data_IF_659133639304
#
_entry.id   IF_659133639304
#
_cell.length_a   1.000
_cell.length_b   1.000
_cell.length_c   1.000
_cell.angle_alpha   90.00
_cell.angle_beta   90.00
_cell.angle_gamma   90.00
#
_symmetry.space_group_name_H-M   'P 1'
#
loop_
_entity.id
_entity.type
_entity.pdbx_description
1 polymer ?
#
# COMPACT_ATOMS: atom_id res chain seq x y z
N UNK A 1 -15.71 25.35 -7.12
CA UNK A 1 -14.81 25.78 -5.80
C UNK A 1 -15.09 25.35 -4.99
N UNK A 2 -16.12 25.87 -3.95
CA UNK A 2 -15.98 24.94 -2.90
C UNK A 2 -15.90 23.05 -2.85
N UNK A 3 -16.19 22.51 -3.35
CA UNK A 3 -15.99 21.15 -3.64
C UNK A 3 -14.46 20.61 -3.98
N UNK A 4 -13.91 21.61 -4.68
CA UNK A 4 -12.31 21.06 -4.85
C UNK A 4 -11.83 21.40 -3.86
N UNK A 5 -11.75 22.58 -3.28
CA UNK A 5 -11.12 22.93 -2.13
C UNK A 5 -11.92 21.79 -0.88
N UNK A 6 -12.40 21.73 -0.72
CA UNK A 6 -12.71 20.66 0.20
C UNK A 6 -12.27 19.15 0.07
N UNK A 7 -12.35 18.80 -1.27
CA UNK A 7 -11.59 18.01 -1.90
C UNK A 7 -9.90 18.03 -1.33
N UNK A 8 -8.83 19.16 -1.35
CA UNK A 8 -7.69 18.91 -1.82
C UNK A 8 -7.69 19.08 0.16
N UNK A 9 -8.55 19.90 0.91
CA UNK A 9 -8.60 19.73 2.02
C UNK A 9 -8.49 18.37 3.10
N UNK A 10 -9.29 17.33 2.49
CA UNK A 10 -9.55 16.17 2.80
C UNK A 10 -7.86 15.23 2.88
N UNK A 11 -7.21 15.70 2.11
CA UNK A 11 -5.91 14.88 1.73
C UNK A 11 -4.76 15.85 2.28
N UNK A 12 -3.99 15.89 3.39
CA UNK A 12 -2.70 16.14 3.77
C UNK A 12 -1.69 16.53 2.48
N UNK A 13 -1.64 14.94 2.10
CA UNK A 13 -0.45 14.76 1.24
C UNK A 13 -0.72 15.61 -0.45
N UNK A 14 -1.89 15.25 -0.86
CA UNK A 14 -1.95 16.16 -1.94
C UNK A 14 -1.70 17.54 -1.99
N UNK A 15 -2.75 18.46 -0.66
CA UNK A 15 -2.29 19.86 -0.21
C UNK A 15 -0.79 20.26 -0.50
N UNK A 16 -0.01 18.93 0.16
CA UNK A 16 2.03 19.56 0.46
C UNK A 16 1.91 19.44 -0.72
N UNK A 17 1.88 17.79 -1.66
CA UNK A 17 2.43 18.32 -3.21
C UNK A 17 2.14 19.51 -4.18
N UNK A 18 0.58 19.88 -4.01
CA UNK A 18 -0.08 21.21 -4.98
C UNK A 18 0.75 22.34 -4.41
N UNK A 19 1.01 22.31 -3.16
CA UNK A 19 1.96 23.65 -2.44
C UNK A 19 2.90 23.58 -2.65
N UNK A 20 3.94 22.55 -2.97
CA UNK A 20 5.82 22.33 -3.16
C UNK A 20 5.41 22.85 -4.93
N UNK A 21 4.54 22.17 -5.84
CA UNK A 21 4.38 22.19 -7.18
C UNK A 21 4.68 23.49 -7.83
N UNK A 22 3.09 24.22 -6.89
CA UNK A 22 3.38 25.58 -6.99
C UNK A 22 4.39 26.79 -6.67
N UNK A 23 4.88 26.32 -5.48
CA UNK A 23 6.19 27.16 -4.72
C UNK A 23 6.98 26.80 -5.77
N UNK A 24 7.57 25.76 -6.46
CA UNK A 24 8.97 25.51 -7.34
C UNK A 24 8.55 26.26 -8.37
N UNK A 25 6.97 26.45 -9.15
CA UNK A 25 7.07 26.98 -10.11
C UNK A 25 6.84 28.65 -10.14
N UNK A 26 7.31 29.00 -9.07
CA UNK A 26 8.28 30.38 -9.33
C UNK A 26 9.34 30.63 -9.52
N UNK A 27 9.91 29.45 -9.09
CA UNK A 27 11.29 29.50 -9.36
C UNK A 27 12.01 29.06 -10.99
N UNK A 28 11.33 27.57 -11.01
CA UNK A 28 11.44 27.08 -12.24
C UNK A 28 9.93 27.30 -13.06
N UNK A 29 10.01 28.16 -13.90
CA UNK A 29 9.02 28.80 -15.03
C UNK A 29 8.16 27.62 -15.70
N UNK A 30 6.87 27.95 -15.84
CA UNK A 30 6.22 26.60 -16.32
C UNK A 30 6.19 26.90 -17.44
N UNK A 31 6.80 25.69 -18.06
CA UNK A 31 7.11 25.12 -19.22
C UNK A 31 6.32 24.20 -19.82
N UNK A 32 6.35 23.87 -21.29
CA UNK A 32 6.31 22.18 -22.04
C UNK A 32 7.24 21.06 -21.37
N UNK A 33 8.57 21.77 -21.04
CA UNK A 33 8.96 20.41 -19.88
C UNK A 33 8.06 19.55 -19.10
N UNK A 34 7.44 20.69 -18.67
CA UNK A 34 6.35 19.91 -17.39
C UNK A 34 5.81 18.68 -17.62
N UNK A 35 5.40 18.40 -18.93
CA UNK A 35 4.76 17.27 -18.97
C UNK A 35 5.57 15.84 -19.52
N UNK A 36 7.06 16.59 -19.54
CA UNK A 36 8.04 15.08 -19.37
C UNK A 36 8.63 15.02 -17.98
N UNK A 37 8.17 15.82 -17.14
CA UNK A 37 8.26 15.17 -15.40
C UNK A 37 7.41 14.24 -14.88
N UNK A 38 6.56 13.84 -16.25
CA UNK A 38 5.21 13.07 -15.52
C UNK A 38 5.22 11.36 -15.80
N UNK A 39 5.77 11.01 -14.76
CA UNK A 39 5.89 9.66 -15.01
C UNK A 39 4.11 8.81 -15.69
N UNK A 40 3.88 9.13 -16.62
CA UNK A 40 2.27 9.09 -17.43
C UNK A 40 1.88 6.75 -17.39
N UNK A 41 2.95 6.15 -17.59
CA UNK A 41 3.02 5.09 -16.95
C UNK A 41 2.93 4.48 -15.67
N UNK A 42 3.55 4.99 -14.92
CA UNK A 42 3.03 4.87 -13.29
C UNK A 42 1.47 5.39 -13.51
N UNK A 43 1.36 6.77 -13.62
CA UNK A 43 -0.48 7.04 -13.52
C UNK A 43 -1.54 6.03 -14.06
N UNK A 44 -1.36 6.01 -15.34
CA UNK A 44 -2.27 5.07 -16.22
C UNK A 44 -1.97 3.56 -15.24
N UNK A 45 -0.98 2.77 -15.18
CA UNK A 45 -1.04 1.66 -14.57
C UNK A 45 -2.13 1.87 -12.94
N UNK A 46 -1.21 2.94 -11.96
CA UNK A 46 -2.12 3.21 -10.92
C UNK A 46 -3.58 3.28 -10.98
N UNK A 47 -3.99 3.90 -12.15
CA UNK A 47 -5.37 4.12 -12.10
C UNK A 47 -6.11 3.25 -12.64
N UNK A 48 -5.47 2.05 -14.02
CA UNK A 48 -6.23 1.07 -14.04
C UNK A 48 -6.16 0.08 -13.19
N UNK A 49 -5.43 -0.78 -12.25
CA UNK A 49 -5.40 -1.61 -11.08
C UNK A 49 -6.52 -1.25 -9.91
N UNK A 50 -6.43 0.35 -9.91
CA UNK A 50 -7.34 1.08 -8.44
C UNK A 50 -8.49 0.27 -9.66
N UNK A 51 -9.18 0.41 -10.49
CA UNK A 51 -10.46 0.44 -11.50
C UNK A 51 -10.61 -1.12 -11.06
N UNK A 52 -9.53 -2.21 -11.12
CA UNK A 52 -9.60 -3.95 -11.75
C UNK A 52 -9.98 -3.98 -10.00
N UNK A 53 -8.91 -3.47 -9.33
CA UNK A 53 -9.23 -4.20 -7.84
C UNK A 53 -10.42 -3.45 -7.03
N UNK A 54 -10.82 -2.41 -7.25
CA UNK A 54 -12.07 -1.59 -7.11
C UNK A 54 -13.05 -2.95 -7.37
N UNK A 55 -12.96 -3.56 -8.51
CA UNK A 55 -14.03 -4.31 -9.46
C UNK A 55 -14.20 -5.44 -8.71
N UNK A 56 -12.75 -6.37 -8.54
CA UNK A 56 -12.97 -7.55 -7.51
C UNK A 56 -13.41 -6.84 -5.81
N UNK A 57 -13.27 -5.99 -5.25
CA UNK A 57 -13.85 -5.76 -4.39
C UNK A 57 -15.45 -5.32 -4.17
N UNK A 58 -16.03 -4.87 -5.23
CA UNK A 58 -17.50 -4.52 -5.41
C UNK A 58 -18.52 -5.87 -5.68
N UNK A 59 -17.34 -7.02 -6.04
CA UNK A 59 -17.85 -8.50 -6.00
C UNK A 59 -17.74 -9.24 -4.69
N UNK A 60 -17.47 -8.71 -4.26
CA UNK A 60 -17.14 -9.20 -2.79
C UNK A 60 -16.00 -10.44 -2.51
N UNK A 61 -15.36 -10.66 -3.60
CA UNK A 61 -13.85 -11.84 -3.79
C UNK A 61 -13.55 -11.98 -2.53
N UNK A 62 -12.97 -10.41 -2.09
CA UNK A 62 -11.74 -10.70 -0.95
C UNK A 62 -12.74 -11.44 0.28
N UNK A 63 -13.90 -10.86 0.75
CA UNK A 63 -14.81 -11.04 1.87
C UNK A 63 -14.82 -12.57 2.02
N UNK A 64 -15.58 -12.99 0.56
CA UNK A 64 -15.75 -14.53 0.87
C UNK A 64 -14.69 -15.54 1.17
N UNK A 65 -13.71 -14.77 0.53
CA UNK A 65 -12.16 -15.79 0.59
C UNK A 65 -11.96 -15.48 1.80
N UNK A 66 -11.98 -14.40 2.64
CA UNK A 66 -11.55 -14.77 3.95
C UNK A 66 -12.88 -15.23 5.13
N UNK A 67 -13.89 -15.19 4.54
CA UNK A 67 -15.49 -16.25 5.19
C UNK A 67 -14.83 -17.53 5.31
N UNK A 68 -14.44 -18.05 4.01
CA UNK A 68 -14.50 -19.53 3.88
C UNK A 68 -13.28 -20.21 4.65
N UNK A 69 -12.06 -19.50 4.54
CA UNK A 69 -10.72 -19.60 5.19
C UNK A 69 -11.13 -19.87 6.65
N UNK A 70 -11.64 -18.84 7.44
CA UNK A 70 -12.41 -18.50 8.86
C UNK A 70 -13.30 -19.58 9.10
N UNK A 71 -13.76 -20.55 8.54
CA UNK A 71 -14.67 -21.38 8.58
C UNK A 71 -13.97 -23.04 9.05
N UNK A 72 -13.22 -22.74 8.68
CA UNK A 72 -12.01 -24.25 8.73
C UNK A 72 -11.17 -24.35 9.88
N UNK A 73 -11.19 -23.19 10.63
CA UNK A 73 -10.18 -22.79 11.81
C UNK A 73 -10.90 -23.16 13.44
N UNK A 74 -10.27 -24.09 14.28
CA UNK A 74 -11.24 -23.76 15.75
C UNK A 74 -10.23 -23.37 16.80
N UNK A 75 -8.77 -22.66 16.51
CA UNK A 75 -8.48 -22.17 17.78
C UNK A 75 -8.17 -20.32 17.17
N UNK A 76 -8.35 -19.70 18.59
CA UNK A 76 -8.03 -18.53 18.09
C UNK A 76 -6.31 -18.24 17.29
N UNK A 77 -5.43 -18.80 17.39
CA UNK A 77 -3.99 -18.64 16.94
C UNK A 77 -4.78 -18.94 15.55
N UNK A 78 -5.06 -20.17 15.15
CA UNK A 78 -5.04 -20.50 13.99
C UNK A 78 -5.93 -19.05 12.63
N UNK A 79 -6.69 -19.01 13.87
CA UNK A 79 -7.65 -17.59 12.75
C UNK A 79 -7.10 -16.44 12.56
N UNK A 80 -5.79 -16.29 13.65
CA UNK A 80 -5.33 -14.84 13.65
C UNK A 80 -3.89 -15.13 12.77
N UNK A 81 -3.55 -16.52 12.33
CA UNK A 81 -2.95 -17.11 11.40
C UNK A 81 -3.43 -16.65 10.11
N UNK A 82 -4.46 -17.33 9.76
CA UNK A 82 -5.25 -17.09 8.44
C UNK A 82 -6.07 -15.33 8.29
N UNK A 83 -5.90 -14.53 9.21
CA UNK A 83 -6.58 -13.41 8.46
C UNK A 83 -4.90 -12.31 8.46
N UNK A 84 -3.77 -12.56 8.87
CA UNK A 84 -2.60 -12.33 9.09
C UNK A 84 -1.76 -12.71 7.66
N UNK A 85 -2.15 -13.94 7.01
CA UNK A 85 -2.24 -14.35 5.66
C UNK A 85 -2.52 -13.54 4.80
N UNK A 86 -3.89 -13.66 5.13
CA UNK A 86 -4.82 -13.20 3.86
C UNK A 86 -4.20 -11.70 3.72
N UNK A 87 -4.00 -10.72 4.92
CA UNK A 87 -3.42 -9.43 4.63
C UNK A 87 -1.81 -9.52 4.45
N UNK A 88 -1.32 -10.40 4.10
CA UNK A 88 0.36 -10.38 4.21
C UNK A 88 0.10 -10.78 2.35
N UNK A 89 -0.51 -11.99 1.71
CA UNK A 89 -0.87 -12.19 0.58
C UNK A 89 -1.49 -11.75 -0.05
N UNK A 90 -2.57 -11.14 0.49
CA UNK A 90 -3.64 -10.01 -0.41
C UNK A 90 -3.04 -9.14 -1.01
N UNK A 91 -2.02 -8.44 0.12
CA UNK A 91 -1.47 -7.19 -0.54
C UNK A 91 -0.27 -7.27 -1.14
N UNK A 92 0.18 -8.41 -1.83
CA UNK A 92 0.52 -8.42 -2.94
C UNK A 92 0.25 -8.36 -4.18
N UNK A 93 -0.99 -8.73 -4.26
CA UNK A 93 -2.29 -8.66 -5.45
C UNK A 93 -3.00 -7.18 -5.76
N UNK A 94 -3.60 -6.72 -4.45
CA UNK A 94 -4.60 -6.06 -4.32
C UNK A 94 -4.29 -4.63 -3.71
N UNK A 95 -3.11 -4.27 -3.13
CA UNK A 95 -2.09 -3.30 -2.71
C UNK A 95 -2.77 -3.48 -1.31
N UNK A 96 -1.56 -3.22 -0.16
CA UNK A 96 -1.78 -2.88 1.59
C UNK A 96 -3.26 -2.19 1.86
N UNK A 97 -3.61 -1.20 1.37
CA UNK A 97 -4.49 -0.08 1.91
C UNK A 97 -5.39 -0.98 1.51
N UNK A 98 -6.27 -1.51 0.12
CA UNK A 98 -7.55 -2.22 0.26
C UNK A 98 -7.34 -3.71 0.79
N UNK A 99 -6.10 -3.97 1.08
CA UNK A 99 -6.48 -4.99 1.80
C UNK A 99 -6.86 -5.46 3.39
N UNK A 100 -6.45 -4.00 3.77
CA UNK A 100 -6.52 -3.63 5.12
C UNK A 100 -8.21 -3.24 4.99
N UNK A 101 -8.49 -2.02 4.27
CA UNK A 101 -9.87 -1.64 3.60
C UNK A 101 -11.10 -3.00 3.82
N UNK A 102 -10.19 -4.08 3.56
CA UNK A 102 -11.06 -4.86 3.46
C UNK A 102 -11.65 -6.13 4.79
N UNK A 103 -10.15 -6.38 5.16
CA UNK A 103 -9.52 -7.59 6.22
C UNK A 103 -10.11 -7.07 7.30
N UNK A 104 -9.55 -5.47 7.78
CA UNK A 104 -9.29 -5.06 9.20
C UNK A 104 -10.71 -4.76 9.56
N UNK A 105 -12.22 -4.63 8.66
CA UNK A 105 -13.47 -4.53 9.38
C UNK A 105 -13.98 -5.40 9.61
N UNK A 106 -13.41 -6.81 8.41
CA UNK A 106 -14.15 -8.28 8.51
C UNK A 106 -13.39 -8.83 9.87
N UNK A 107 -11.78 -8.91 10.49
CA UNK A 107 -11.47 -9.14 11.66
C UNK A 107 -12.46 -8.74 13.04
N UNK A 108 -12.92 -7.24 12.70
CA UNK A 108 -13.53 -6.46 13.86
C UNK A 108 -14.93 -7.12 13.83
N UNK A 109 -15.52 -7.70 13.15
CA UNK A 109 -16.85 -8.64 13.21
C UNK A 109 -16.46 -9.94 13.56
N UNK A 110 -15.52 -10.56 13.37
CA UNK A 110 -15.31 -12.00 13.37
C UNK A 110 -15.04 -11.88 14.82
N UNK A 111 -14.01 -11.06 15.80
CA UNK A 111 -14.10 -10.99 17.21
C UNK A 111 -15.05 -10.83 18.23
N UNK A 112 -15.78 -9.80 17.27
CA UNK A 112 -17.10 -9.53 18.22
C UNK A 112 -17.97 -10.87 18.17
N UNK A 113 -17.88 -11.95 16.82
CA UNK A 113 -19.06 -12.92 17.25
C UNK A 113 -18.39 -13.77 17.76
N UNK A 114 -16.64 -14.14 18.32
CA UNK A 114 -16.35 -15.21 18.82
C UNK A 114 -16.18 -14.80 20.44
N UNK A 115 -16.32 -12.80 20.75
CA UNK A 115 -16.52 -12.78 22.03
C UNK A 115 -15.13 -12.44 22.18
N UNK A 116 -13.77 -12.62 21.61
CA UNK A 116 -12.67 -12.25 21.86
C UNK A 116 -12.02 -11.14 21.56
N UNK A 117 -13.03 -9.72 21.44
CA UNK A 117 -12.50 -8.59 21.45
C UNK A 117 -11.43 -8.09 22.34
N UNK A 118 -10.71 -8.25 23.81
CA UNK A 118 -9.61 -8.02 24.04
C UNK A 118 -8.29 -8.29 23.83
N UNK A 119 -8.32 -9.16 22.74
CA UNK A 119 -7.31 -9.61 21.96
C UNK A 119 -7.51 -9.23 20.13
N UNK A 120 -8.06 -7.99 19.90
CA UNK A 120 -8.56 -7.22 18.46
C UNK A 120 -7.35 -6.47 18.50
N UNK A 121 -6.76 -5.83 19.42
CA UNK A 121 -5.51 -4.69 19.23
C UNK A 121 -4.89 -5.11 18.35
N UNK A 122 -3.72 -6.49 19.34
CA UNK A 122 -2.68 -6.71 18.70
C UNK A 122 -3.10 -6.89 17.41
N UNK A 123 -4.21 -8.38 17.12
CA UNK A 123 -4.52 -8.46 15.92
C UNK A 123 -4.68 -8.15 14.95
N UNK A 124 -4.92 -6.35 14.84
CA UNK A 124 -4.76 -5.45 14.05
C UNK A 124 -3.51 -5.02 13.80
N UNK A 125 -3.24 -4.55 14.89
CA UNK A 125 -2.00 -4.22 14.96
C UNK A 125 -0.72 -5.40 13.84
N UNK A 126 -1.04 -6.39 13.96
CA UNK A 126 -0.12 -7.29 13.46
C UNK A 126 -0.67 -7.48 12.02
N UNK A 127 -2.22 -7.68 11.50
CA UNK A 127 -2.62 -7.37 10.23
C UNK A 127 -1.43 -6.42 9.83
N UNK A 128 -2.17 -5.00 10.16
CA UNK A 128 -1.47 -3.72 9.31
C UNK A 128 -0.41 -4.34 9.01
N UNK A 129 0.98 -4.70 10.00
CA UNK A 129 1.90 -4.96 9.79
C UNK A 129 2.28 -5.69 8.78
N UNK A 130 1.41 -6.97 8.72
CA UNK A 130 1.54 -8.04 7.59
C UNK A 130 1.34 -7.12 5.88
N UNK A 131 0.27 -6.36 5.61
CA UNK A 131 0.11 -5.78 4.64
C UNK A 131 0.71 -4.70 4.46
N UNK A 132 1.56 -4.38 4.76
CA UNK A 132 2.97 -3.34 4.47
C UNK A 132 3.73 -4.18 4.33
N UNK A 133 4.44 -5.07 5.16
CA UNK A 133 5.05 -5.78 4.80
C UNK A 133 5.46 -7.20 3.43
N UNK A 134 3.96 -7.20 3.62
CA UNK A 134 3.49 -8.51 2.47
C UNK A 134 3.88 -7.78 1.40
N UNK A 135 3.36 -6.51 0.93
CA UNK A 135 2.82 -5.85 -0.04
C UNK A 135 4.23 -5.32 -0.98
N UNK A 136 5.29 -5.45 -0.69
CA UNK A 136 6.79 -4.80 -0.51
C UNK A 136 7.44 -6.06 -1.63
N UNK A 137 6.61 -7.27 -1.76
CA UNK A 137 6.76 -8.47 -2.59
C UNK A 137 6.93 -8.43 -4.09
N UNK A 138 6.14 -7.41 -4.16
CA UNK A 138 5.56 -7.63 -5.85
C UNK A 138 5.79 -6.01 -6.26
N UNK A 139 6.22 -5.74 -8.13
CA UNK A 139 5.58 -4.14 -8.43
C UNK A 139 4.32 -3.25 -7.94
N UNK A 140 3.31 -4.29 -7.87
CA UNK A 140 1.95 -3.74 -7.93
C UNK A 140 1.39 -3.54 -6.39
N UNK A 141 1.91 -4.06 -5.14
CA UNK A 141 1.48 -4.39 -3.95
C UNK A 141 1.53 -2.95 -3.30
N UNK A 142 2.06 -1.98 -3.80
CA UNK A 142 1.95 -0.38 -3.15
C UNK A 142 2.44 0.55 -4.43
N UNK A 143 2.08 1.61 -4.40
CA UNK A 143 2.53 2.88 -5.01
C UNK A 143 3.64 3.14 -5.30
N UNK A 144 4.64 2.97 -4.23
CA UNK A 144 6.21 3.36 -4.12
C UNK A 144 6.36 2.04 -4.74
N UNK A 145 6.27 0.97 -4.76
CA UNK A 145 7.04 0.03 -5.43
C UNK A 145 6.84 -0.05 -6.84
N UNK A 146 5.82 0.35 -7.80
CA UNK A 146 5.09 0.27 -8.93
C UNK A 146 5.87 1.96 -9.30
N UNK A 147 6.38 2.32 -8.45
CA UNK A 147 7.09 4.15 -9.09
C UNK A 147 8.25 3.53 -9.16
N UNK A 148 8.84 3.17 -7.95
CA UNK A 148 10.58 2.70 -7.92
C UNK A 148 10.68 1.49 -8.93
N UNK A 149 9.88 0.69 -9.25
CA UNK A 149 9.68 -0.19 -10.38
C UNK A 149 10.23 -0.06 -11.65
N UNK A 150 8.88 1.27 -12.12
CA UNK A 150 9.38 2.20 -12.89
C UNK A 150 10.41 2.81 -13.26
N UNK A 151 10.84 3.73 -12.57
CA UNK A 151 12.08 4.44 -12.27
C UNK A 151 13.65 4.01 -12.64
N UNK A 152 12.76 2.21 -11.75
CA UNK A 152 14.41 1.59 -12.37
C UNK A 152 14.64 0.60 -13.24
N UNK A 153 13.38 0.61 -14.38
CA UNK A 153 13.09 -0.01 -15.50
C UNK A 153 13.69 -1.84 -15.37
N UNK A 154 13.41 -2.12 -13.78
CA UNK A 154 13.69 -3.38 -13.18
C UNK A 154 12.50 -4.11 -14.03
N UNK A 155 13.09 -5.39 -14.11
CA UNK A 155 12.40 -6.62 -14.71
C UNK A 155 11.65 -7.14 -13.28
N UNK A 156 10.29 -7.79 -13.58
CA UNK A 156 9.42 -8.36 -12.56
C UNK A 156 10.51 -8.92 -11.04
N UNK A 157 11.43 -10.16 -11.98
CA UNK A 157 12.61 -10.86 -11.28
C UNK A 157 13.41 -10.03 -10.35
N UNK A 158 13.55 -9.77 -11.50
CA UNK A 158 14.98 -8.47 -10.35
C UNK A 158 14.06 -7.83 -9.23
N UNK A 159 13.40 -6.93 -9.57
CA UNK A 159 12.42 -6.48 -8.28
C UNK A 159 12.17 -7.24 -7.06
N UNK A 160 11.39 -8.99 -7.67
CA UNK A 160 10.74 -9.98 -6.59
C UNK A 160 12.10 -10.73 -6.19
N UNK A 161 13.32 -11.12 -6.21
CA UNK A 161 14.71 -11.43 -6.41
C UNK A 161 15.06 -10.44 -5.38
N UNK A 162 14.90 -9.12 -5.88
CA UNK A 162 15.27 -8.34 -4.48
C UNK A 162 14.77 -8.23 -3.34
N UNK A 163 13.35 -7.61 -3.47
CA UNK A 163 12.74 -7.68 -1.73
C UNK A 163 12.23 -8.98 -1.86
N UNK A 164 12.92 -10.37 -2.15
CA UNK A 164 12.03 -11.59 -1.32
C UNK A 164 13.41 -11.86 0.28
N UNK A 165 14.34 -11.76 0.08
CA UNK A 165 14.82 -12.04 1.37
C UNK A 165 14.39 -11.23 2.69
N UNK A 166 14.23 -9.85 2.52
CA UNK A 166 13.56 -8.76 3.13
C UNK A 166 11.89 -9.66 3.79
N UNK A 167 11.08 -9.66 2.43
CA UNK A 167 9.89 -9.81 2.48
C UNK A 167 9.66 -11.26 3.49
N UNK A 168 10.32 -12.76 3.20
CA UNK A 168 10.46 -13.62 4.28
C UNK A 168 10.42 -13.32 5.46
N UNK A 169 11.78 -12.80 5.88
CA UNK A 169 11.93 -12.13 7.17
C UNK A 169 10.82 -11.47 7.85
N UNK A 170 9.93 -10.61 7.14
CA UNK A 170 9.00 -10.02 7.36
C UNK A 170 7.96 -10.57 7.91
N UNK A 171 7.92 -12.01 6.90
CA UNK A 171 6.49 -12.96 6.88
C UNK A 171 7.16 -13.75 8.27
N UNK A 172 8.23 -14.58 8.65
CA UNK A 172 8.50 -15.05 9.74
C UNK A 172 8.17 -14.27 10.56
N UNK A 173 8.59 -12.88 10.93
CA UNK A 173 8.63 -12.01 12.47
C UNK A 173 6.91 -11.88 12.20
N UNK A 174 5.69 -11.46 11.59
CA UNK A 174 4.74 -11.38 11.56
C UNK A 174 4.12 -12.73 11.97
N UNK A 175 4.37 -13.70 11.62
CA UNK A 175 3.90 -15.15 12.53
C UNK A 175 4.95 -15.24 13.28
N UNK A 176 5.77 -14.91 14.02
CA UNK A 176 6.25 -14.83 15.06
C UNK A 176 5.97 -14.25 16.16
N UNK A 177 5.05 -13.18 16.03
CA UNK A 177 4.62 -12.35 16.70
C UNK A 177 2.88 -12.75 17.37
N UNK A 178 2.38 -13.52 16.65
CA UNK A 178 1.26 -14.31 16.98
C UNK A 178 1.59 -15.51 17.72
N UNK A 179 2.42 -15.80 17.90
CA UNK A 179 2.78 -17.39 19.26
C UNK A 179 3.06 -15.88 19.73
N UNK A 180 3.02 -14.97 20.28
CA UNK A 180 3.12 -14.06 21.58
C UNK A 180 1.65 -13.36 22.30
N UNK A 181 0.13 -14.71 21.59
CA UNK A 181 -0.93 -14.04 21.75
C UNK A 181 -1.08 -15.54 22.71
N UNK A 182 -1.45 -15.55 23.72
CA UNK A 182 -1.90 -16.74 24.84
C UNK A 182 -3.08 -17.48 23.05
N UNK A 183 -3.45 -18.68 23.39
CA UNK A 183 -4.39 -19.52 22.39
C UNK A 183 -5.17 -20.02 23.06
N UNK A 184 -6.70 -20.18 22.45
CA UNK A 184 -7.75 -20.47 23.28
C UNK A 184 -8.54 -21.58 22.28
N UNK A 185 -9.18 -22.44 22.61
CA UNK A 185 -9.97 -22.71 21.40
C UNK A 185 -11.50 -21.95 21.78
N UNK A 186 -11.83 -21.84 19.91
CA UNK A 186 -12.61 -21.04 19.33
C UNK A 186 -14.33 -21.83 19.00
N UNK A 187 -14.97 -21.99 18.90
CA UNK A 187 -16.25 -22.38 18.18
C UNK A 187 -16.66 -20.96 17.35
N UNK A 188 -15.95 -21.22 16.19
CA UNK A 188 -16.53 -20.12 14.99
C UNK A 188 -17.63 -20.56 14.21
N UNK A 189 -18.90 -20.20 14.79
CA UNK A 189 -20.34 -20.78 13.61
C UNK A 189 -19.84 -19.13 13.24
N UNK A 190 -19.25 -18.97 12.33
CA UNK A 190 -19.42 -17.91 11.07
C UNK A 190 -20.52 -18.23 11.00
N UNK A 191 -21.96 -18.04 10.88
CA UNK A 191 -23.29 -18.27 10.36
C UNK A 191 -22.86 -17.62 8.70
N UNK A 192 -22.40 -17.90 7.94
CA UNK A 192 -22.50 -18.23 6.66
C UNK A 192 -23.33 -17.85 6.48
N UNK A 193 -24.23 -16.23 6.12
CA UNK A 193 -25.33 -16.00 5.63
C UNK A 193 -24.97 -15.44 4.48
N UNK A 194 -24.32 -16.45 3.78
CA UNK A 194 -24.35 -16.97 2.45
C UNK A 194 -25.66 -18.12 1.99
N UNK A 195 -26.90 -16.29 1.83
CA UNK A 195 -27.31 -16.40 0.99
C UNK A 195 -27.43 -16.73 -0.19
N UNK A 196 -27.61 -18.19 -0.64
CA UNK A 196 -27.67 -18.49 -1.88
C UNK A 196 -27.26 -17.52 -3.25
N UNK A 197 -27.65 -16.44 -2.91
CA UNK A 197 -27.57 -15.25 -3.65
C UNK A 197 -26.30 -14.37 -3.82
N UNK A 198 -25.34 -14.72 -2.63
CA UNK A 198 -23.88 -14.38 -2.72
C UNK A 198 -23.00 -15.17 -3.54
N UNK A 199 -23.28 -15.80 -4.78
CA UNK A 199 -22.51 -16.05 -5.31
C UNK A 199 -21.76 -15.70 -6.37
N UNK A 200 -20.44 -14.85 -6.51
CA UNK A 200 -19.98 -14.19 -7.15
C UNK A 200 -20.54 -14.30 -8.61
N UNK A 201 -20.97 -13.27 -9.31
CA UNK A 201 -21.25 -13.00 -10.55
C UNK A 201 -20.36 -13.44 -11.73
N UNK A 202 -20.10 -14.95 -12.48
CA UNK A 202 -19.30 -15.39 -12.65
C UNK A 202 -19.13 -14.61 -13.82
N UNK A 203 -19.51 -14.03 -14.82
CA UNK A 203 -19.25 -13.17 -15.86
C UNK A 203 -18.66 -12.01 -15.32
N UNK A 204 -18.99 -11.17 -14.34
CA UNK A 204 -18.02 -9.72 -14.03
C UNK A 204 -16.55 -10.05 -13.45
N UNK A 205 -16.45 -11.48 -12.79
CA UNK A 205 -15.42 -11.57 -11.94
C UNK A 205 -14.49 -11.96 -13.28
N UNK A 206 -14.91 -12.88 -14.00
CA UNK A 206 -13.94 -13.34 -15.21
C UNK A 206 -13.30 -11.92 -15.77
N UNK A 207 -14.56 -11.27 -15.89
CA UNK A 207 -13.82 -9.75 -16.92
C UNK A 207 -12.71 -8.92 -15.94
N UNK A 208 -12.84 -9.03 -14.22
CA UNK A 208 -11.66 -8.49 -13.84
C UNK A 208 -10.77 -9.05 -14.23
N UNK A 209 -10.70 -10.23 -13.79
CA UNK A 209 -9.50 -11.42 -13.98
C UNK A 209 -8.53 -11.06 -15.39
N UNK A 210 -9.35 -10.95 -16.62
CA UNK A 210 -9.28 -10.73 -18.09
C UNK A 210 -7.81 -9.13 -17.77
N UNK A 211 -8.95 -8.55 -16.99
CA UNK A 211 -8.52 -6.89 -16.85
C UNK A 211 -7.61 -6.62 -16.16
N UNK A 212 -7.05 -7.92 -15.08
CA UNK A 212 -5.93 -8.10 -14.25
C UNK A 212 -4.54 -8.28 -14.75
N UNK A 213 -4.83 -9.39 -15.77
CA UNK A 213 -3.70 -10.22 -16.44
C UNK A 213 -3.49 -9.21 -17.80
N UNK A 214 -4.68 -8.11 -17.71
CA UNK A 214 -3.80 -7.18 -18.85
C UNK A 214 -3.00 -5.97 -18.37
N UNK A 215 -3.54 -5.76 -17.22
CA UNK A 215 -2.81 -4.92 -16.30
C UNK A 215 -0.64 -5.55 -16.06
N UNK A 216 -1.20 -6.95 -15.75
CA UNK A 216 0.21 -7.18 -15.56
C UNK A 216 1.23 -7.77 -16.77
N UNK A 217 0.46 -7.92 -18.12
CA UNK A 217 0.91 -7.95 -19.28
C UNK A 217 2.02 -6.57 -19.24
N UNK A 218 1.39 -5.26 -18.74
CA UNK A 218 2.40 -4.24 -19.19
C UNK A 218 3.57 -4.39 -18.21
N UNK A 219 3.15 -4.79 -17.01
CA UNK A 219 4.56 -4.88 -15.57
C UNK A 219 5.09 -5.66 -16.41
N UNK A 220 5.05 -6.52 -17.12
CA UNK A 220 6.41 -7.09 -17.43
C UNK A 220 6.52 -6.90 -18.99
N UNK A 221 6.16 -5.75 -19.08
CA UNK A 221 6.84 -4.99 -20.00
C UNK A 221 6.32 -5.53 -21.72
N UNK A 222 5.04 -5.93 -22.02
CA UNK A 222 4.70 -6.77 -23.08
C UNK A 222 4.00 -5.51 -24.13
N UNK A 223 3.51 -4.74 -23.23
CA UNK A 223 2.56 -3.96 -24.61
C UNK A 223 3.04 -2.43 -23.35
N UNK A 224 2.48 -1.18 -24.29
CA UNK A 224 2.19 0.07 -23.85
C UNK A 224 1.13 0.28 -22.48
N UNK A 225 1.39 1.11 -21.86
CA UNK A 225 0.50 1.71 -20.54
C UNK A 225 -0.52 2.20 -21.25
N UNK A 226 -0.80 2.90 -22.27
CA UNK A 226 -1.52 3.49 -23.02
C UNK A 226 -2.73 2.39 -23.36
N UNK A 227 -2.49 1.36 -24.05
CA UNK A 227 -2.84 -0.27 -24.30
C UNK A 227 -3.87 -0.29 -23.14
N UNK A 228 -3.11 -0.41 -21.79
CA UNK A 228 -3.97 -0.87 -20.68
C UNK A 228 -4.74 0.22 -20.27
N UNK A 229 -4.22 1.56 -20.17
CA UNK A 229 -5.20 2.64 -20.06
C UNK A 229 -7.03 2.31 -20.85
N UNK A 230 -6.52 2.15 -21.95
CA UNK A 230 -7.83 2.17 -23.04
C UNK A 230 -8.45 1.05 -22.75
N UNK A 231 -8.45 -0.32 -22.90
CA UNK A 231 -8.66 -1.50 -22.83
C UNK A 231 -9.76 -1.47 -21.10
N UNK A 232 -8.91 -1.17 -20.16
CA UNK A 232 -9.28 -1.06 -18.78
C UNK A 232 -10.24 -0.19 -18.72
N UNK A 233 -10.19 1.46 -19.07
CA UNK A 233 -11.26 2.31 -19.18
C UNK A 233 -12.49 2.16 -19.61
N UNK A 234 -12.13 1.86 -21.27
CA UNK A 234 -13.82 0.87 -21.74
C UNK A 234 -14.16 0.07 -21.40
N UNK A 235 -13.85 -0.89 -20.68
CA UNK A 235 -14.45 -2.27 -20.51
C UNK A 235 -15.11 -1.58 -18.81
N UNK A 236 -14.10 -1.19 -18.06
CA UNK A 236 -14.88 -0.46 -16.69
C UNK A 236 -15.86 0.58 -17.02
N UNK A 237 -16.26 1.45 -18.12
CA UNK A 237 -17.46 1.81 -18.18
C UNK A 237 -18.61 1.41 -18.72
N UNK A 238 -17.90 0.23 -19.62
CA UNK A 238 -19.29 -0.76 -19.77
C UNK A 238 -19.96 -1.89 -18.83
N UNK A 239 -19.11 -2.00 -18.01
CA UNK A 239 -19.40 -3.09 -17.15
C UNK A 239 -19.90 -2.66 -15.65
N UNK A 240 -19.23 -1.35 -15.07
CA UNK A 240 -19.15 -0.89 -13.68
C UNK A 240 -18.86 0.25 -14.02
N UNK A 241 -19.76 1.60 -13.74
CA UNK A 241 -19.51 3.15 -13.81
C UNK A 241 -18.96 3.56 -12.50
N UNK A 242 -19.31 3.08 -11.83
CA UNK A 242 -19.16 3.57 -10.36
C UNK A 242 -18.00 3.65 -9.67
N UNK A 243 -17.35 2.25 -10.47
CA UNK A 243 -15.65 2.10 -9.78
C UNK A 243 -15.02 3.75 -10.11
N UNK A 244 -15.59 4.62 -11.14
CA UNK A 244 -14.74 5.28 -11.44
C UNK A 244 -14.88 7.02 -10.46
N UNK A 245 -15.91 6.75 -9.94
CA UNK A 245 -16.43 7.90 -8.78
C UNK A 245 -15.50 6.71 -7.31
N UNK A 246 -15.19 5.71 -6.86
CA UNK A 246 -14.34 5.61 -5.71
C UNK A 246 -12.98 5.54 -6.24
N UNK A 247 -12.26 5.64 -7.45
CA UNK A 247 -10.79 5.88 -7.14
C UNK A 247 -9.98 6.73 -6.88
N UNK A 248 -8.85 7.00 -6.42
CA UNK A 248 -8.30 7.44 -5.64
C UNK A 248 -7.74 8.42 -6.45
N UNK A 249 -8.21 9.35 -7.04
CA UNK A 249 -8.26 11.05 -7.84
C UNK A 249 -6.53 11.86 -6.88
N UNK A 250 -6.48 11.72 -5.19
CA UNK A 250 -6.09 12.16 -4.70
C UNK A 250 -4.83 11.78 -4.66
N UNK A 251 -4.10 10.33 -5.20
CA UNK A 251 -3.42 9.93 -5.11
C UNK A 251 -2.83 10.18 -6.56
N UNK A 252 -3.35 10.49 -7.39
CA UNK A 252 -3.15 10.44 -8.62
C UNK A 252 -2.48 12.11 -9.18
N UNK A 253 -3.30 12.90 -8.25
CA UNK A 253 -2.84 14.41 -8.66
C UNK A 253 -1.88 14.62 -7.62
N UNK A 254 -1.62 13.81 -5.90
CA UNK A 254 -0.38 13.38 -5.31
C UNK A 254 0.63 13.33 -6.42
N UNK A 255 0.61 12.57 -6.68
CA UNK A 255 2.12 11.77 -8.05
C UNK A 255 2.61 13.18 -9.10
N UNK A 256 1.10 13.79 -9.84
CA UNK A 256 1.20 14.34 -10.60
C UNK A 256 2.40 15.78 -10.04
N UNK A 257 1.65 16.30 -8.84
CA UNK A 257 2.23 17.57 -8.06
C UNK A 257 3.94 17.12 -7.88
N UNK A 258 3.87 16.23 -6.79
CA UNK A 258 5.33 15.28 -6.58
C UNK A 258 5.87 15.66 -8.10
N UNK A 259 6.06 14.83 -9.27
CA UNK A 259 6.60 14.85 -10.80
C UNK A 259 7.10 16.48 -11.16
N UNK A 260 6.23 17.41 -11.14
CA UNK A 260 6.08 18.66 -11.06
C UNK A 260 7.07 19.26 -10.30
N UNK A 261 7.49 18.82 -8.58
CA UNK A 261 8.20 19.49 -7.96
C UNK A 261 9.56 18.89 -7.56
N UNK A 262 9.62 17.88 -8.08
CA UNK A 262 10.76 17.22 -8.38
C UNK A 262 11.20 17.48 -9.57
N UNK A 263 10.72 18.04 -10.90
CA UNK A 263 11.31 18.22 -12.18
C UNK A 263 12.07 19.26 -11.77
N UNK A 264 10.95 20.67 -11.49
CA UNK A 264 11.76 21.76 -10.94
C UNK A 264 13.42 21.71 -10.20
N UNK A 265 12.84 20.67 -9.14
CA UNK A 265 14.22 20.93 -8.56
C UNK A 265 15.69 20.67 -8.83
N UNK A 266 15.08 19.50 -9.74
CA UNK A 266 16.49 18.98 -10.54
C UNK A 266 17.03 20.15 -11.55
N UNK A 267 16.24 21.00 -11.73
CA UNK A 267 16.99 22.20 -13.09
C UNK A 267 17.64 23.39 -11.91
N UNK A 268 17.49 22.92 -10.45
CA UNK A 268 18.09 24.03 -9.85
C UNK A 268 19.81 23.09 -9.16
N UNK A 269 20.69 23.70 -9.67
CA UNK A 269 22.20 23.09 -9.50
C UNK A 269 22.63 22.54 -8.24
N UNK A 270 22.23 23.76 -7.82
CA UNK A 270 22.79 23.87 -6.19
C UNK A 270 21.83 23.26 -5.08
N UNK A 271 20.32 22.68 -5.67
CA UNK A 271 19.63 22.39 -4.51
C UNK A 271 19.63 20.61 -5.34
N UNK A 272 19.95 20.65 -6.02
CA UNK A 272 20.08 19.45 -6.60
C UNK A 272 21.23 18.01 -6.00
N UNK A 273 22.32 18.86 -6.36
CA UNK A 273 24.01 18.40 -5.93
C UNK A 273 23.24 18.43 -4.18
N UNK A 274 22.74 19.41 -3.72
CA UNK A 274 22.95 19.27 -2.46
C UNK A 274 22.14 18.62 -1.60
N UNK A 275 20.95 17.50 -2.01
CA UNK A 275 20.06 17.08 -2.06
C UNK A 275 20.61 15.43 -2.42
N UNK A 276 21.09 15.24 -3.48
CA UNK A 276 22.24 14.03 -3.63
C UNK A 276 23.28 13.77 -2.93
N UNK A 277 23.83 14.72 -2.30
CA UNK A 277 25.05 14.53 -1.14
C UNK A 277 24.49 13.98 0.00
N UNK A 278 23.73 14.04 0.18
CA UNK A 278 22.91 14.00 1.66
C UNK A 278 22.35 11.98 0.94
N UNK A 279 21.39 12.48 0.38
CA UNK A 279 21.02 10.76 -0.20
C UNK A 279 21.94 9.53 -0.38
N UNK A 280 23.02 10.40 -1.57
CA UNK A 280 23.75 9.04 -2.02
C UNK A 280 24.76 8.49 -1.02
N UNK A 281 24.55 6.80 -1.16
CA UNK A 281 24.91 6.06 -0.37
C UNK A 281 24.24 5.93 1.29
N UNK A 282 22.99 6.39 1.44
CA UNK A 282 22.02 6.51 2.84
C UNK A 282 21.05 6.47 2.32
N UNK A 283 20.86 5.72 1.63
CA UNK A 283 19.43 6.13 0.47
C UNK A 283 18.46 4.90 1.43
N UNK A 284 18.77 3.90 1.56
CA UNK A 284 18.24 2.71 3.14
C UNK A 284 17.89 3.90 4.15
N UNK A 285 18.48 4.92 4.92
CA UNK A 285 17.89 5.40 6.07
C UNK A 285 17.46 6.56 5.84
N UNK A 286 17.77 7.09 4.68
CA UNK A 286 16.64 8.12 4.15
C UNK A 286 15.66 8.50 3.86
N UNK A 287 15.46 6.62 3.32
CA UNK A 287 14.13 6.41 3.08
C UNK A 287 13.15 5.80 4.36
N UNK A 288 13.81 5.17 5.19
CA UNK A 288 12.98 4.90 6.61
C UNK A 288 12.49 6.10 7.55
N UNK A 289 13.41 7.51 7.46
CA UNK A 289 13.48 8.69 7.92
C UNK A 289 12.41 9.57 7.64
N UNK A 290 12.67 9.43 6.35
CA UNK A 290 11.61 10.59 5.74
C UNK A 290 10.68 9.35 5.42
N UNK A 291 10.13 8.58 5.52
CA UNK A 291 8.65 8.10 5.20
C UNK A 291 8.24 8.11 6.89
N UNK A 292 9.07 8.47 8.24
CA UNK A 292 8.39 8.88 9.08
C UNK A 292 7.30 10.23 9.28
N UNK A 293 7.80 11.14 8.37
CA UNK A 293 7.44 12.20 8.60
C UNK A 293 6.08 12.55 7.50
N UNK A 294 6.56 11.68 6.34
CA UNK A 294 6.32 12.56 4.84
C UNK A 294 4.96 11.67 4.28
N UNK A 295 5.34 10.12 5.46
CA UNK A 295 4.66 9.03 4.67
C UNK A 295 5.67 8.01 3.49
N UNK A 296 5.36 7.07 3.63
CA UNK A 296 6.67 6.01 2.17
C UNK A 296 6.06 6.70 0.79
N UNK A 297 4.99 6.92 0.30
CA UNK A 297 4.91 7.29 -0.48
C UNK A 297 5.18 8.46 -1.36
N UNK A 298 5.07 9.79 -0.65
CA UNK A 298 5.84 10.66 -0.63
C UNK A 298 7.34 10.53 -0.65
N UNK A 299 7.67 9.88 0.56
CA UNK A 299 9.40 9.73 0.29
C UNK A 299 10.23 9.19 -0.68
N UNK A 300 9.08 7.97 -1.52
CA UNK A 300 9.83 7.25 -2.36
C UNK A 300 9.52 8.21 -3.76
N UNK A 301 8.96 9.14 -4.21
CA UNK A 301 8.32 10.28 -4.70
C UNK A 301 9.65 11.16 -4.72
N UNK A 302 10.07 11.86 -3.66
CA UNK A 302 10.98 12.71 -3.70
C UNK A 302 12.09 12.28 -3.60
N UNK A 303 12.79 11.37 -2.73
CA UNK A 303 13.91 10.82 -3.20
C UNK A 303 14.58 10.17 -4.55
N UNK A 304 13.44 9.43 -4.76
CA UNK A 304 13.62 8.87 -6.38
C UNK A 304 14.45 9.69 -7.00
N UNK A 305 14.02 10.97 -7.83
CA UNK A 305 14.09 12.29 -8.03
C UNK A 305 15.77 12.30 -7.81
N UNK A 306 16.42 12.22 -6.65
CA UNK A 306 17.65 12.91 -6.41
C UNK A 306 18.78 11.07 -5.58
N UNK A 307 19.00 10.26 -6.41
CA UNK A 307 19.40 9.07 -6.21
C UNK A 307 19.40 8.14 -7.33
N UNK A 308 20.72 7.65 -8.05
CA UNK A 308 20.59 6.31 -8.67
C UNK A 308 20.41 5.05 -8.64
N UNK A 309 20.71 4.94 -6.95
CA UNK A 309 20.48 3.35 -5.78
C UNK A 309 19.22 3.37 -5.85
N UNK A 310 18.23 3.18 -6.38
CA UNK A 310 16.90 3.07 -6.27
C UNK A 310 16.43 1.50 -5.63
N UNK A 311 17.37 0.27 -5.77
CA UNK A 311 17.07 -0.54 -5.25
C UNK A 311 17.13 -0.08 -3.09
N UNK A 312 18.50 0.25 -3.07
CA UNK A 312 18.65 0.43 -1.69
C UNK A 312 17.10 1.60 -1.25
N UNK A 313 16.81 2.53 -1.85
CA UNK A 313 15.65 3.42 -1.99
C UNK A 313 14.37 2.53 -1.25
N UNK A 314 14.41 1.54 -2.24
CA UNK A 314 13.03 0.51 -2.07
C UNK A 314 12.88 -0.29 -0.84
N UNK A 315 14.24 -0.50 -0.12
CA UNK A 315 14.27 -1.12 1.16
C UNK A 315 13.77 0.14 2.20
N UNK A 316 14.41 0.84 1.78
CA UNK A 316 14.04 2.06 3.01
C UNK A 316 12.64 2.19 2.79
N UNK A 317 12.26 3.00 1.77
CA UNK A 317 10.71 3.38 2.05
C UNK A 317 9.68 2.09 2.33
N UNK A 318 10.38 0.96 2.11
CA UNK A 318 9.30 -0.17 2.01
C UNK A 318 8.99 -0.43 3.64
N UNK A 319 10.35 -0.55 4.37
CA UNK A 319 10.78 -0.79 6.16
C UNK A 319 10.08 0.08 6.31
N UNK A 320 10.13 1.72 6.23
CA UNK A 320 9.88 2.88 6.74
C UNK A 320 8.31 3.04 6.47
N UNK A 321 7.40 2.06 6.10
CA UNK A 321 6.33 2.16 5.71
C UNK A 321 5.76 1.25 7.25
N UNK A 322 6.73 1.21 8.23
CA UNK A 322 6.56 0.53 9.56
C UNK A 322 7.13 1.96 10.49
N UNK A 323 6.96 1.67 11.77
CA UNK A 323 7.39 3.24 12.88
C UNK A 323 5.71 3.88 13.16
N UNK A 324 5.92 4.95 12.66
CA UNK A 324 4.67 5.97 12.83
C UNK A 324 3.44 5.94 12.69
N UNK A 325 2.13 5.88 12.95
CA UNK A 325 1.02 6.14 11.92
C UNK A 325 1.15 6.87 10.59
N UNK A 326 1.64 7.79 10.40
CA UNK A 326 1.89 8.55 9.58
C UNK A 326 2.98 8.27 8.43
N UNK A 327 3.90 7.01 8.81
CA UNK A 327 4.86 6.20 7.76
C UNK A 327 4.16 5.57 6.73
N UNK A 328 3.09 5.14 7.02
CA UNK A 328 2.08 4.35 6.16
C UNK A 328 0.37 4.76 6.31
N UNK A 329 -0.07 5.58 5.03
CA UNK A 329 -1.45 5.44 4.72
C UNK A 329 -2.41 4.48 5.14
N UNK A 330 -1.78 2.96 4.63
CA UNK A 330 -2.50 1.43 5.29
C UNK A 330 -2.53 1.84 6.93
N UNK A 331 -1.90 1.96 7.19
CA UNK A 331 -1.83 2.43 9.23
C UNK A 331 -2.97 3.03 9.41
N UNK A 332 -3.06 4.18 8.99
CA UNK A 332 -4.37 5.40 9.27
C UNK A 332 -5.40 4.60 8.72
N UNK A 333 -5.46 3.80 8.02
CA UNK A 333 -6.81 3.03 7.78
C UNK A 333 -6.92 2.22 8.80
N UNK A 334 -6.18 1.46 9.35
CA UNK A 334 -6.60 0.33 10.25
C UNK A 334 -7.21 1.02 11.80
N UNK A 335 -5.80 2.13 11.93
CA UNK A 335 -6.40 2.92 12.87
C UNK A 335 -7.64 3.33 12.69
N UNK A 336 -7.85 4.15 11.65
CA UNK A 336 -9.39 5.06 11.64
C UNK A 336 -11.24 3.61 12.50
N UNK A 337 -11.01 2.05 11.12
CA UNK A 337 -11.47 1.40 11.41
C UNK A 337 -11.48 0.77 13.05
N UNK A 338 -10.75 0.69 13.80
CA UNK A 338 -9.95 0.62 15.18
C UNK A 338 -10.94 1.26 15.63
N UNK A 339 -10.94 2.57 15.80
CA UNK A 339 -11.16 3.83 16.11
C UNK A 339 -12.45 3.72 16.31
N UNK A 340 -12.80 3.82 14.73
CA UNK A 340 -14.55 4.08 15.02
C UNK A 340 -15.08 2.93 15.74
N UNK A 341 -14.98 1.24 15.59
CA UNK A 341 -16.02 0.43 16.58
C UNK A 341 -15.14 0.65 17.91
N UNK A 342 -14.42 0.77 18.67
CA UNK A 342 -13.71 0.71 19.74
C UNK A 342 -13.40 2.54 20.47
N UNK A 343 -14.23 3.59 20.23
CA UNK A 343 -13.71 5.03 20.52
C UNK A 343 -13.18 5.20 21.82
N UNK A 344 -13.58 3.79 22.80
CA UNK A 344 -12.39 4.50 23.92
C UNK A 344 -11.17 3.79 23.98
N UNK A 345 -10.88 2.61 23.35
CA UNK A 345 -9.33 1.96 23.17
C UNK A 345 -8.58 2.91 22.58
N UNK A 346 -8.70 3.69 21.62
CA UNK A 346 -8.18 3.79 20.34
C UNK A 346 -6.41 4.67 20.70
N UNK A 347 -6.30 4.83 22.45
CA UNK A 347 -4.81 5.24 22.93
C UNK A 347 -3.78 4.17 23.25
N UNK A 348 -5.11 2.78 23.54
CA UNK A 348 -4.04 1.80 23.95
C UNK A 348 -3.69 0.95 22.56
N UNK A 349 -4.81 0.98 21.51
CA UNK A 349 -4.27 1.19 19.91
C UNK A 349 -3.24 1.36 19.77
N UNK A 350 -3.21 2.70 19.79
CA UNK A 350 -2.06 3.70 19.42
C UNK A 350 -0.84 3.05 19.88
N UNK A 351 -0.76 3.19 21.42
CA UNK A 351 0.19 2.49 22.10
C UNK A 351 0.70 1.28 21.58
N UNK A 352 -0.20 0.23 21.59
CA UNK A 352 0.40 -1.24 20.92
C UNK A 352 0.86 -0.93 19.73
N UNK A 353 0.09 -0.25 18.88
CA UNK A 353 0.78 -0.11 17.37
C UNK A 353 2.19 0.68 17.37
N UNK A 354 2.34 1.79 17.90
CA UNK A 354 3.13 2.20 18.12
C UNK A 354 4.96 1.38 18.78
N UNK A 355 4.18 0.74 19.96
CA UNK A 355 5.52 -0.60 20.13
C UNK A 355 5.90 -1.62 19.37
N UNK A 356 4.66 -1.88 18.53
CA UNK A 356 4.72 -3.68 17.85
C UNK A 356 5.60 -2.92 16.13
N UNK A 357 5.29 -1.37 15.85
CA UNK A 357 5.64 -1.31 14.35
C UNK A 357 7.55 -0.78 14.73
N UNK A 358 7.87 -0.20 16.37
CA UNK A 358 9.22 0.22 16.09
C UNK A 358 10.25 -0.88 16.72
N UNK A 359 9.51 -1.75 17.37
CA UNK A 359 10.20 -2.95 17.70
C UNK A 359 10.79 -3.72 16.04
N UNK A 360 9.63 -4.00 15.27
CA UNK A 360 10.03 -4.66 14.05
C UNK A 360 10.72 -4.10 12.89
N UNK A 361 10.73 -2.35 12.93
CA UNK A 361 11.36 -1.61 11.78
C UNK A 361 12.75 -1.53 12.41
N UNK A 362 12.98 -1.56 13.78
CA UNK A 362 14.55 -1.55 14.53
C UNK A 362 14.65 -3.23 13.80
N UNK A 363 14.38 -4.32 14.32
CA UNK A 363 14.84 -5.41 13.83
C UNK A 363 15.09 -5.69 12.43
N UNK A 364 13.87 -5.40 11.68
CA UNK A 364 14.33 -5.64 10.11
C UNK A 364 15.16 -4.56 9.43
N UNK A 365 15.55 -3.33 9.79
CA UNK A 365 16.47 -2.04 9.42
C UNK A 365 17.70 -3.21 9.84
N UNK A 366 18.13 -3.57 11.12
CA UNK A 366 19.31 -3.94 11.24
C UNK A 366 19.98 -5.12 11.28
N UNK A 367 18.97 -6.04 10.29
CA UNK A 367 18.99 -7.48 10.18
C UNK A 367 19.40 -6.95 7.76
N UNK A 368 18.55 -6.01 7.57
CA UNK A 368 18.99 -5.40 6.28
C UNK A 368 20.22 -4.91 5.70
N UNK A 369 20.62 -4.03 7.32
CA UNK A 369 21.93 -3.45 6.96
C UNK A 369 22.96 -4.65 7.06
N UNK A 370 22.88 -5.47 7.83
CA UNK A 370 23.66 -6.87 7.87
C UNK A 370 24.12 -7.66 6.57
N UNK A 371 22.66 -8.15 5.80
CA UNK A 371 22.40 -8.81 4.60
C UNK A 371 23.01 -8.12 3.63
N UNK A 372 23.26 -6.58 3.58
CA UNK A 372 24.29 -5.81 2.45
C UNK A 372 25.17 -5.27 2.66
N UNK A 373 26.09 -5.49 4.04
CA UNK A 373 27.11 -5.74 4.06
C UNK A 373 27.83 -7.14 3.78
N UNK A 374 27.63 -7.78 3.45
CA UNK A 374 27.80 -9.57 3.25
C UNK A 374 27.46 -9.51 1.67
#
# INVERSE_FOLDING_TARGET
MKKIVNFIKKDIVLLIAIILALISSFIVKPSKEYFSYIDYRVLVLLFALMLVVGGFKSLGVFRLMGERLCCKVNSLRSLVIVLVCLCFFGSMLITNDVALITFVPFTISVFAMIACEERLIPVVVIETIAANLGSMLTPIGNPQNLLLFSAGNMTVGEFMLHMLPITLLSFLLSIGCIFLLKDQEITVEIRTEVEENDVIKKKPFWIYVFLFLVCMGNVFHLYSHWIVGAVVVLVVLAVNRKLFVEADYALLFTFAGFFVFIGNMKQIDVINLWIMNIITGNELVMGVFSSQIISNVPAAMLLSGFTTDLKQLLYGVNIGGLGTLIASMASLISYRFYGKAYPEQKKEYFKQFTIYNFILLVIILVITGFLQML
#
